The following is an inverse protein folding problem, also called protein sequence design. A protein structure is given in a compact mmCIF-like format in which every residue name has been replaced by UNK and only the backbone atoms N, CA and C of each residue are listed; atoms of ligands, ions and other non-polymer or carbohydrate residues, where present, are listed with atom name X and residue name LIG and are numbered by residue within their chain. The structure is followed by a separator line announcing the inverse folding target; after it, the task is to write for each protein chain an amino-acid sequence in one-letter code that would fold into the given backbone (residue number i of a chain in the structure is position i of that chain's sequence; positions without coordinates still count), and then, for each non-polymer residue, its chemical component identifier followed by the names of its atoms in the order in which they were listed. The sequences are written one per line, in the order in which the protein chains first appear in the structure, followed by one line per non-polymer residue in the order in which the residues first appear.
data_IF_321493114057
#
_entry.id   IF_321493114057
#
_cell.length_a   1.000
_cell.length_b   1.000
_cell.length_c   1.000
_cell.angle_alpha   90.00
_cell.angle_beta   90.00
_cell.angle_gamma   90.00
#
_symmetry.space_group_name_H-M   'P 1'
#
loop_
_entity.id
_entity.type
_entity.pdbx_description
1 polymer ?
#
# COMPACT_ATOMS: atom_id res chain seq x y z
N UNK A 1 2.03 -27.80 -52.77
CA UNK A 1 2.78 -28.35 -51.58
C UNK A 1 3.01 -26.52 -51.42
N UNK A 2 2.46 -25.90 -49.99
CA UNK A 2 2.65 -24.76 -49.73
C UNK A 2 3.68 -24.88 -48.34
N UNK A 3 4.63 -24.16 -48.45
CA UNK A 3 5.58 -24.45 -47.50
C UNK A 3 5.56 -23.54 -46.17
N UNK A 4 5.26 -23.93 -45.14
CA UNK A 4 5.05 -23.05 -43.72
C UNK A 4 6.24 -22.66 -42.93
N UNK A 5 7.32 -22.68 -43.69
CA UNK A 5 8.30 -22.70 -43.14
C UNK A 5 8.49 -20.78 -42.65
N UNK A 6 8.19 -19.88 -43.23
CA UNK A 6 8.89 -18.47 -43.28
C UNK A 6 7.77 -18.45 -41.84
N UNK A 7 6.49 -18.83 -41.57
CA UNK A 7 5.94 -18.40 -40.27
C UNK A 7 6.83 -19.17 -39.19
N UNK A 8 7.22 -20.05 -38.91
CA UNK A 8 7.80 -21.51 -38.07
C UNK A 8 8.86 -20.44 -38.17
N UNK A 9 9.90 -19.96 -38.62
CA UNK A 9 11.30 -18.98 -38.89
C UNK A 9 10.51 -17.72 -38.14
N UNK A 10 9.76 -16.73 -37.93
CA UNK A 10 9.60 -15.70 -37.77
C UNK A 10 9.01 -15.93 -36.24
N UNK A 11 7.92 -17.24 -35.96
CA UNK A 11 7.62 -17.55 -34.71
C UNK A 11 9.06 -17.85 -33.81
N UNK A 12 10.27 -18.45 -33.98
CA UNK A 12 11.03 -18.93 -33.53
C UNK A 12 12.23 -17.85 -33.21
N UNK A 13 12.05 -16.97 -33.93
CA UNK A 13 12.91 -15.68 -33.65
C UNK A 13 12.14 -15.21 -32.99
N UNK A 14 11.02 -14.38 -32.76
CA UNK A 14 9.95 -14.14 -32.00
C UNK A 14 10.18 -14.29 -30.68
N UNK A 15 10.27 -15.72 -30.47
CA UNK A 15 10.77 -16.40 -28.94
C UNK A 15 11.79 -16.28 -28.36
N UNK A 16 12.85 -16.60 -29.15
CA UNK A 16 13.92 -16.09 -28.98
C UNK A 16 14.19 -14.74 -28.75
N UNK A 17 13.72 -13.54 -29.82
CA UNK A 17 14.62 -12.56 -29.37
C UNK A 17 13.58 -11.57 -27.70
N UNK A 18 12.17 -12.17 -27.16
CA UNK A 18 11.62 -12.21 -25.78
C UNK A 18 12.53 -12.88 -24.77
N UNK A 19 12.59 -13.82 -25.27
CA UNK A 19 13.82 -14.63 -24.27
C UNK A 19 15.23 -14.03 -24.20
N UNK A 20 15.67 -13.26 -24.79
CA UNK A 20 17.04 -12.92 -24.98
C UNK A 20 16.83 -11.41 -23.91
N UNK A 21 15.68 -10.71 -24.41
CA UNK A 21 15.55 -9.77 -23.96
C UNK A 21 15.06 -9.88 -22.15
N UNK A 22 14.31 -10.62 -22.05
CA UNK A 22 14.06 -10.73 -20.44
C UNK A 22 14.80 -11.32 -19.91
N UNK A 23 16.00 -11.92 -20.32
CA UNK A 23 17.51 -12.17 -19.77
C UNK A 23 18.79 -11.43 -19.78
N UNK A 24 18.60 -10.73 -20.25
CA UNK A 24 19.60 -9.65 -20.41
C UNK A 24 19.67 -8.34 -19.08
N UNK A 25 18.98 -8.68 -18.32
CA UNK A 25 18.56 -7.82 -17.32
C UNK A 25 18.91 -6.33 -17.32
N UNK A 26 18.45 -6.12 -18.58
CA UNK A 26 18.09 -4.51 -18.70
C UNK A 26 16.07 -3.97 -18.37
N UNK A 27 16.01 -4.74 -17.78
CA UNK A 27 14.86 -3.71 -16.95
C UNK A 27 15.33 -2.92 -16.11
N UNK A 28 15.06 -2.19 -15.55
CA UNK A 28 15.53 -1.00 -14.63
C UNK A 28 14.97 -2.34 -13.02
N UNK A 29 15.97 -2.74 -12.51
CA UNK A 29 15.13 -2.86 -11.28
C UNK A 29 15.05 -1.56 -10.54
N UNK A 30 13.55 -1.72 -10.50
CA UNK A 30 13.10 -0.31 -9.19
C UNK A 30 14.20 -0.58 -8.47
N UNK A 31 14.76 0.62 -8.01
CA UNK A 31 15.45 0.27 -6.85
C UNK A 31 15.10 1.00 -5.53
N UNK A 32 14.25 -0.47 -4.82
CA UNK A 32 12.83 -0.88 -4.32
C UNK A 32 13.57 0.11 -2.63
N UNK A 33 13.44 1.15 -2.48
CA UNK A 33 13.81 1.83 -1.04
C UNK A 33 14.79 1.54 -0.10
N UNK A 34 14.93 3.35 -0.36
CA UNK A 34 16.08 3.61 0.91
C UNK A 34 15.53 2.61 2.45
N UNK A 35 16.62 2.13 2.31
CA UNK A 35 16.75 0.69 3.76
C UNK A 35 14.94 0.87 4.73
N UNK A 36 14.69 0.03 4.11
CA UNK A 36 13.62 -0.47 4.79
C UNK A 36 13.19 -0.70 6.46
N UNK A 37 13.30 -0.05 7.10
CA UNK A 37 13.04 0.10 8.59
C UNK A 37 12.06 -0.18 9.21
N UNK A 38 12.00 -1.38 10.44
CA UNK A 38 10.53 -1.59 10.83
C UNK A 38 9.71 -0.83 11.37
N UNK A 39 8.31 -0.26 11.31
CA UNK A 39 7.78 0.30 11.63
C UNK A 39 7.88 0.53 13.07
N UNK A 40 7.60 1.45 13.90
CA UNK A 40 7.66 1.76 15.50
C UNK A 40 6.44 1.28 15.82
N UNK A 41 6.49 0.89 17.20
CA UNK A 41 5.32 0.29 17.70
C UNK A 41 4.08 1.58 18.33
N UNK A 42 2.90 1.49 18.34
CA UNK A 42 2.27 2.57 19.00
C UNK A 42 2.17 2.97 20.19
N UNK A 43 2.00 4.09 20.80
CA UNK A 43 2.01 4.44 22.06
C UNK A 43 1.20 4.58 23.37
N UNK A 44 0.00 4.92 21.67
CA UNK A 44 -1.51 5.02 22.82
C UNK A 44 -2.04 3.24 23.33
N UNK A 45 -2.24 3.47 24.37
CA UNK A 45 -2.82 1.66 25.07
C UNK A 45 -3.87 1.59 25.51
N UNK A 46 -4.80 2.69 25.81
CA UNK A 46 -5.64 2.85 26.92
C UNK A 46 -7.10 3.16 25.21
N UNK A 47 -7.47 2.39 26.15
CA UNK A 47 -8.72 2.03 24.94
C UNK A 47 -9.70 3.45 24.69
N UNK A 48 -9.41 4.30 25.48
CA UNK A 48 -10.17 5.55 25.42
C UNK A 48 -9.26 6.86 24.39
N UNK A 49 -8.00 6.22 23.86
CA UNK A 49 -7.73 7.02 22.86
C UNK A 49 -7.68 6.34 21.57
N UNK A 50 -8.42 5.26 21.35
CA UNK A 50 -8.97 4.34 20.06
C UNK A 50 -10.36 4.86 19.92
N UNK A 51 -10.53 4.78 18.40
CA UNK A 51 -11.88 4.87 17.62
C UNK A 51 -11.94 4.00 16.96
N UNK A 52 -13.12 3.23 16.94
CA UNK A 52 -13.80 1.94 16.20
C UNK A 52 -12.76 0.87 16.31
N UNK A 53 -12.09 0.73 17.32
CA UNK A 53 -11.33 -0.41 17.73
C UNK A 53 -10.75 -0.27 19.21
N UNK A 54 -10.45 -1.76 19.75
CA UNK A 54 -9.53 -2.10 21.16
C UNK A 54 -8.15 -1.03 20.47
N UNK A 55 -7.26 -1.09 21.55
CA UNK A 55 -5.38 -0.71 20.91
C UNK A 55 -5.65 -1.84 20.25
N UNK A 56 -4.60 -1.59 19.16
CA UNK A 56 -3.87 -2.75 18.18
C UNK A 56 -2.22 -2.26 18.83
N UNK A 57 -1.63 -3.50 18.62
CA UNK A 57 -0.04 -3.58 18.27
C UNK A 57 0.54 -3.84 16.68
N UNK A 58 1.61 -3.95 16.64
CA UNK A 58 2.05 -4.42 15.41
C UNK A 58 1.74 -5.33 15.24
N UNK A 59 1.86 -6.40 16.55
CA UNK A 59 1.72 -7.73 16.93
C UNK A 59 0.45 -8.48 16.01
N UNK A 60 -0.85 -7.83 15.99
CA UNK A 60 -2.05 -7.91 15.61
C UNK A 60 -2.27 -7.52 14.27
N UNK A 61 -1.21 -6.85 13.67
CA UNK A 61 -1.43 -6.30 12.21
C UNK A 61 -0.08 -7.32 11.26
N UNK A 62 0.56 -8.11 11.91
CA UNK A 62 1.26 -9.17 10.92
C UNK A 62 0.90 -9.49 9.82
N UNK A 63 1.09 -9.92 8.59
CA UNK A 63 0.31 -10.41 7.70
C UNK A 63 -0.55 -9.92 6.80
N UNK A 64 -1.20 -7.99 7.29
CA UNK A 64 -1.39 -7.13 6.96
C UNK A 64 -0.93 -6.07 6.25
N UNK A 65 -1.61 -5.50 5.19
CA UNK A 65 -0.49 -4.58 4.68
C UNK A 65 -1.27 -3.24 5.29
N UNK A 66 -0.54 -2.45 5.95
CA UNK A 66 -1.04 -1.43 6.63
C UNK A 66 -1.25 -0.21 6.14
N UNK A 67 -2.04 0.52 5.83
CA UNK A 67 -1.84 2.31 5.71
C UNK A 67 -1.99 3.04 6.75
N UNK A 68 -0.95 3.93 7.32
CA UNK A 68 -1.20 4.93 8.59
C UNK A 68 -1.57 6.42 7.49
N UNK A 69 -2.62 7.19 7.64
CA UNK A 69 -2.95 8.20 7.14
C UNK A 69 -3.01 9.20 8.55
N UNK A 70 -1.80 9.99 8.13
CA UNK A 70 -1.76 11.13 9.22
C UNK A 70 -2.59 12.13 9.08
N UNK A 71 -3.51 12.57 10.16
CA UNK A 71 -4.73 13.57 10.09
C UNK A 71 -4.94 14.34 11.18
N UNK A 72 -5.32 15.83 10.72
CA UNK A 72 -6.04 16.74 12.09
C UNK A 72 -7.11 16.79 11.42
N UNK A 73 -8.14 17.24 12.31
CA UNK A 73 -9.41 17.66 12.39
C UNK A 73 -9.73 18.85 11.47
N UNK A 74 -9.17 19.80 11.74
CA UNK A 74 -9.09 21.20 10.91
C UNK A 74 -8.60 21.48 9.46
N UNK A 75 -7.49 20.11 8.93
CA UNK A 75 -7.25 19.92 7.53
C UNK A 75 -8.30 19.46 6.23
N UNK A 76 -8.30 20.41 5.72
CA UNK A 76 -9.29 20.33 4.48
C UNK A 76 -8.81 19.56 3.36
N UNK A 77 -7.30 19.39 3.69
CA UNK A 77 -6.51 18.13 2.65
C UNK A 77 -6.60 17.18 2.72
N UNK A 78 -6.76 16.69 4.27
CA UNK A 78 -6.66 15.53 4.69
C UNK A 78 -8.24 14.43 4.65
N UNK A 79 -9.74 16.07 4.57
CA UNK A 79 -11.37 15.31 4.59
C UNK A 79 -11.40 14.84 3.45
N UNK A 80 -10.12 15.61 2.14
CA UNK A 80 -10.71 14.81 0.49
C UNK A 80 -10.31 13.72 0.23
N UNK A 81 -8.80 13.32 1.33
CA UNK A 81 -8.37 11.75 1.24
C UNK A 81 -9.52 10.76 1.98
N UNK A 82 -9.97 11.09 2.67
CA UNK A 82 -11.35 10.11 3.07
C UNK A 82 -11.86 9.38 2.64
N UNK A 83 -12.81 9.79 1.37
CA UNK A 83 -13.50 9.15 0.79
C UNK A 83 -13.01 8.02 -0.22
N UNK A 84 -11.62 8.49 -0.28
CA UNK A 84 -10.55 7.28 -1.16
C UNK A 84 -10.19 6.52 -0.03
N UNK A 85 -9.79 7.19 1.10
CA UNK A 85 -9.11 5.54 1.87
C UNK A 85 -10.25 4.99 2.29
N UNK A 86 -11.19 5.55 2.35
CA UNK A 86 -12.59 4.14 2.86
C UNK A 86 -12.89 3.14 1.33
N UNK A 87 -12.78 4.23 0.22
CA UNK A 87 -13.12 3.24 -0.57
C UNK A 87 -11.91 1.88 -1.04
N UNK A 88 -10.79 2.74 -0.98
CA UNK A 88 -9.56 1.71 -0.85
C UNK A 88 -9.83 0.77 0.10
N UNK A 89 -10.04 0.69 1.34
CA UNK A 89 -10.50 -0.04 3.00
C UNK A 89 -11.38 -1.20 2.14
N UNK A 90 -12.44 -0.87 1.62
CA UNK A 90 -13.62 -1.48 1.71
C UNK A 90 -13.81 -2.47 0.52
N UNK A 91 -12.77 -1.88 -0.73
CA UNK A 91 -12.04 -2.94 -1.86
C UNK A 91 -11.18 -3.86 -1.39
N UNK A 92 -10.19 -3.56 -0.88
CA UNK A 92 -8.96 -4.32 -0.29
C UNK A 92 -8.82 -5.27 1.12
N UNK A 93 -9.90 -4.85 2.31
CA UNK A 93 -10.22 -5.53 3.55
C UNK A 93 -9.96 -6.95 3.43
N UNK A 94 -10.59 -7.78 2.55
CA UNK A 94 -10.89 -9.08 2.39
C UNK A 94 -9.03 -9.49 1.49
N UNK A 95 -8.38 -9.19 1.38
CA UNK A 95 -7.12 -8.82 0.79
C UNK A 95 -5.92 -8.54 1.89
N UNK A 96 -6.50 -8.41 2.85
CA UNK A 96 -5.80 -8.39 4.25
C UNK A 96 -5.19 -6.38 3.99
N UNK A 97 -5.63 -5.32 3.43
CA UNK A 97 -5.52 -4.01 3.94
C UNK A 97 -6.46 -3.70 5.01
N UNK A 98 -5.43 -2.93 5.71
CA UNK A 98 -6.18 -1.72 7.04
C UNK A 98 -5.78 -0.50 6.98
N UNK A 99 -6.74 0.22 7.24
CA UNK A 99 -6.24 1.38 7.10
C UNK A 99 -6.27 1.88 8.32
N UNK A 100 -5.21 2.44 9.16
CA UNK A 100 -5.41 3.36 10.70
C UNK A 100 -5.02 5.14 10.30
N UNK A 101 -6.35 5.85 10.58
CA UNK A 101 -5.69 7.17 10.87
C UNK A 101 -5.15 7.56 12.64
N UNK A 102 -4.12 8.07 12.21
CA UNK A 102 -3.47 8.61 13.48
C UNK A 102 -3.96 9.93 13.15
N UNK A 103 -4.64 10.56 14.34
CA UNK A 103 -4.84 11.82 14.87
C UNK A 103 -3.79 12.42 15.06
N UNK A 104 -3.31 13.42 14.84
CA UNK A 104 -2.07 14.01 15.19
C UNK A 104 -2.34 15.86 14.94
N UNK A 105 -3.33 16.09 16.25
CA UNK A 105 -3.75 17.64 16.41
C UNK A 105 -2.88 18.32 16.56
N UNK A 106 -2.72 19.57 15.50
CA UNK A 106 -1.50 20.71 15.47
C UNK A 106 -2.15 21.65 16.67
N UNK A 107 -2.74 21.84 17.59
CA UNK A 107 -2.89 22.65 18.49
C UNK A 107 -4.07 22.21 19.63
N UNK A 108 -3.92 22.87 20.62
CA UNK A 108 -4.16 22.10 22.09
C UNK A 108 -5.97 21.96 21.45
N UNK A 109 -7.12 22.41 20.74
CA UNK A 109 -8.21 22.49 20.25
C UNK A 109 -8.67 21.72 19.67
N UNK A 110 -7.63 20.83 18.85
CA UNK A 110 -8.10 19.33 17.81
C UNK A 110 -7.52 18.23 18.65
N UNK A 111 -7.81 18.52 20.02
CA UNK A 111 -6.78 16.63 21.09
C UNK A 111 -7.78 15.98 20.36
N UNK A 112 -8.89 15.80 20.44
CA UNK A 112 -10.00 15.12 19.86
C UNK A 112 -10.87 15.10 19.27
N UNK A 113 -10.92 13.98 18.02
CA UNK A 113 -11.32 13.76 16.70
C UNK A 113 -13.01 13.51 17.05
N UNK A 114 -14.23 14.38 16.36
CA UNK A 114 -15.70 14.29 17.02
C UNK A 114 -16.06 12.85 16.59
N UNK A 115 -16.91 11.75 16.98
CA UNK A 115 -17.13 10.14 16.21
C UNK A 115 -17.90 10.64 15.21
#
# INVERSE_FOLDING_TARGET
MKTHWPSIVIAVSLILGTTIYARSGLLPEATAAEQARPAPEFTHTDPDEWLNSKPLTLADLRGKVVLLDIWTFDCWNCYRSFPWLNGLEAQYEKQGLQVIGVHSPNSRMNKTAPN
#
